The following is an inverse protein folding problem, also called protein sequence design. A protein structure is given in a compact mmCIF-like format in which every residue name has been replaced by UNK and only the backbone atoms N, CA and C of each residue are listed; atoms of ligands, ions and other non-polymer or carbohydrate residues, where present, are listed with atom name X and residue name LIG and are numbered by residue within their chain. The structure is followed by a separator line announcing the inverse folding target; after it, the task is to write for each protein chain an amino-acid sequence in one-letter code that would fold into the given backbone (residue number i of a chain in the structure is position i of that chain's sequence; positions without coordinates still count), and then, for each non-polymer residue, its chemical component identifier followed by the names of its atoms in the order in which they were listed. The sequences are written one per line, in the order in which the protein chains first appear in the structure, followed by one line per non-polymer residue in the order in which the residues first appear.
data_IF_344916587979
#
_entry.id   IF_344916587979
#
_cell.length_a   1.000
_cell.length_b   1.000
_cell.length_c   1.000
_cell.angle_alpha   90.00
_cell.angle_beta   90.00
_cell.angle_gamma   90.00
#
_symmetry.space_group_name_H-M   'P 1'
#
loop_
_entity.id
_entity.type
_entity.pdbx_description
1 polymer ?
#
# COMPACT_ATOMS: atom_id res chain seq x y z
N UNK A 1 -0.27 -1.58 27.50
CA UNK A 1 -0.60 -1.52 26.20
C UNK A 1 -0.09 -1.57 25.31
N UNK A 2 -1.03 -2.21 24.14
CA UNK A 2 -0.33 -2.49 23.19
C UNK A 2 0.03 -1.41 21.76
N UNK A 3 0.92 -1.71 20.99
CA UNK A 3 1.39 -0.45 19.87
C UNK A 3 1.29 -1.07 18.97
N UNK A 4 0.50 -0.54 18.02
CA UNK A 4 1.23 -0.74 16.44
C UNK A 4 2.22 0.27 16.00
N UNK A 5 3.30 -0.10 15.11
CA UNK A 5 3.81 0.53 14.75
C UNK A 5 3.87 0.78 13.17
N UNK A 6 3.28 1.82 12.31
CA UNK A 6 3.53 2.27 10.59
C UNK A 6 4.28 2.71 10.31
N UNK A 7 5.04 1.90 9.03
CA UNK A 7 6.37 2.39 7.87
C UNK A 7 5.95 2.87 6.86
N UNK A 8 5.84 3.83 6.15
CA UNK A 8 6.01 4.44 5.03
C UNK A 8 7.19 4.55 4.34
N UNK A 9 7.04 4.64 3.21
CA UNK A 9 8.13 4.90 1.81
C UNK A 9 8.13 6.85 1.93
N UNK A 10 6.85 7.24 2.12
CA UNK A 10 7.12 8.73 2.51
C UNK A 10 7.49 9.01 3.76
N UNK A 11 6.96 10.44 4.07
CA UNK A 11 6.90 10.80 5.05
C UNK A 11 5.94 10.51 5.93
N UNK A 12 5.70 10.10 7.55
CA UNK A 12 4.84 10.17 8.44
C UNK A 12 4.33 11.69 8.77
N UNK A 13 3.34 12.31 9.47
CA UNK A 13 2.55 11.07 9.57
C UNK A 13 1.49 11.28 8.61
N UNK A 14 0.98 9.83 7.98
CA UNK A 14 -0.17 9.92 6.63
C UNK A 14 -1.12 9.94 6.46
N UNK A 15 -1.27 11.22 6.76
CA UNK A 15 -2.83 11.86 7.23
C UNK A 15 -3.79 11.78 6.36
N UNK A 16 -3.51 10.54 5.15
CA UNK A 16 -4.57 10.38 3.91
C UNK A 16 -4.53 8.99 4.54
N UNK A 17 -4.01 8.39 5.12
CA UNK A 17 -3.87 6.93 5.42
C UNK A 17 -4.31 6.39 6.77
N UNK A 18 -3.43 6.50 7.50
CA UNK A 18 -3.43 6.45 8.68
C UNK A 18 -4.83 6.73 9.54
N UNK A 19 -5.87 7.63 9.25
CA UNK A 19 -6.71 7.72 10.15
C UNK A 19 -8.06 6.86 9.81
N UNK A 20 -8.02 6.57 8.90
CA UNK A 20 -8.89 4.82 8.37
C UNK A 20 -8.46 3.68 8.99
N UNK A 21 -7.36 3.41 9.38
CA UNK A 21 -6.71 2.53 10.16
C UNK A 21 -7.19 2.90 11.44
N UNK A 22 -6.48 4.07 12.28
CA UNK A 22 -6.86 4.14 13.54
C UNK A 22 -8.21 3.95 14.24
N UNK A 23 -9.52 4.37 13.49
CA UNK A 23 -10.68 4.05 13.60
C UNK A 23 -11.37 2.98 13.67
N UNK A 24 -10.27 1.99 12.58
CA UNK A 24 -10.94 0.56 12.60
C UNK A 24 -10.37 -0.05 13.80
N UNK A 25 -9.36 0.44 14.76
CA UNK A 25 -8.71 -0.29 15.50
C UNK A 25 -9.22 -0.73 16.48
N UNK A 26 -9.39 -1.29 17.46
CA UNK A 26 -9.65 -1.05 19.06
C UNK A 26 -8.71 0.35 19.54
N UNK A 27 -9.51 0.65 20.69
CA UNK A 27 -8.96 1.87 21.33
C UNK A 27 -8.11 1.59 22.26
N UNK A 28 -7.69 0.40 22.64
CA UNK A 28 -6.84 -0.10 23.39
C UNK A 28 -5.45 -0.06 22.99
N UNK A 29 -5.20 -0.18 21.72
CA UNK A 29 -4.35 0.06 20.27
C UNK A 29 -3.23 1.76 20.46
N UNK A 30 -2.57 1.61 20.70
CA UNK A 30 -1.66 2.68 20.09
C UNK A 30 -1.10 2.86 19.00
N UNK A 31 -1.33 3.64 18.32
CA UNK A 31 -0.63 3.93 17.12
C UNK A 31 0.82 4.93 16.71
N UNK A 32 2.11 4.33 16.48
CA UNK A 32 2.72 5.28 15.86
C UNK A 32 3.45 4.88 14.68
N UNK A 33 4.03 5.91 14.09
CA UNK A 33 4.10 6.19 12.57
C UNK A 33 5.79 6.47 12.36
N UNK A 34 6.37 6.34 11.56
CA UNK A 34 7.82 6.16 10.76
C UNK A 34 7.59 6.44 9.13
N UNK A 35 8.54 7.52 8.86
CA UNK A 35 8.84 7.45 7.73
C UNK A 35 9.54 7.63 7.08
N UNK A 36 10.27 6.84 5.90
CA UNK A 36 11.66 6.67 5.77
C UNK A 36 12.21 8.18 5.15
N UNK A 37 11.49 8.71 4.72
CA UNK A 37 11.81 10.49 4.36
C UNK A 37 11.57 11.50 5.17
N UNK A 38 11.75 11.21 6.61
CA UNK A 38 11.02 11.73 7.66
C UNK A 38 12.46 13.27 7.87
N UNK A 39 13.40 12.86 7.65
CA UNK A 39 14.36 13.32 7.79
C UNK A 39 14.96 14.47 6.63
N UNK A 40 14.10 14.19 5.83
CA UNK A 40 14.25 15.71 4.60
C UNK A 40 13.18 16.87 4.88
N UNK A 41 13.34 17.93 4.83
CA UNK A 41 12.77 18.94 4.61
C UNK A 41 11.72 19.33 3.49
N UNK A 42 12.21 18.99 2.34
CA UNK A 42 11.97 19.39 0.84
C UNK A 42 12.00 18.38 -0.36
N UNK A 43 11.09 18.24 -1.29
CA UNK A 43 11.50 17.35 -2.01
C UNK A 43 12.66 17.50 -2.80
N UNK A 44 13.35 18.58 -2.72
CA UNK A 44 14.46 18.64 -3.25
C UNK A 44 15.60 17.77 -2.86
N UNK A 45 15.84 17.93 -1.33
CA UNK A 45 16.41 16.96 -1.05
C UNK A 45 16.47 15.60 -0.81
N UNK A 46 15.28 15.08 -0.68
CA UNK A 46 14.94 13.77 -1.27
C UNK A 46 15.54 13.72 -2.81
N UNK A 47 15.58 14.39 -3.52
CA UNK A 47 15.90 13.73 -4.93
C UNK A 47 17.23 13.77 -5.16
N UNK A 48 17.97 14.99 -4.57
CA UNK A 48 19.39 14.86 -4.29
C UNK A 48 20.23 13.23 -3.38
N UNK A 49 19.36 12.99 -2.22
CA UNK A 49 19.60 11.73 -1.75
C UNK A 49 19.74 10.77 -2.40
N UNK A 50 18.30 10.43 -2.67
CA UNK A 50 17.76 8.77 -2.90
C UNK A 50 16.53 9.13 -4.14
N UNK A 51 16.61 10.46 -4.94
CA UNK A 51 16.41 10.81 -6.24
C UNK A 51 16.08 9.67 -7.25
N UNK A 52 15.33 9.18 -7.93
CA UNK A 52 15.87 8.01 -9.56
C UNK A 52 17.08 8.00 -9.93
N UNK A 53 17.27 6.22 -9.92
CA UNK A 53 18.85 6.61 -10.90
C UNK A 53 18.25 5.88 -12.49
N UNK A 54 18.89 6.04 -13.30
CA UNK A 54 18.63 5.52 -14.68
C UNK A 54 19.03 3.87 -14.76
N UNK A 55 17.30 3.23 -15.21
CA UNK A 55 17.56 1.88 -15.28
C UNK A 55 16.92 1.05 -13.99
N UNK A 56 17.11 2.26 -12.96
CA UNK A 56 16.61 1.01 -11.55
C UNK A 56 15.33 1.28 -11.02
N UNK A 57 15.07 0.59 -10.42
CA UNK A 57 13.09 0.46 -10.39
C UNK A 57 13.18 1.69 -9.14
N UNK A 58 12.17 2.39 -8.95
CA UNK A 58 11.66 3.50 -8.30
C UNK A 58 10.18 3.34 -7.92
N UNK A 59 10.02 3.81 -6.41
CA UNK A 59 8.71 4.73 -5.84
C UNK A 59 8.22 5.65 -6.42
N UNK A 60 6.65 5.58 -6.28
CA UNK A 60 6.37 7.13 -6.04
C UNK A 60 5.81 6.92 -4.47
N UNK A 61 6.32 8.29 -3.74
CA UNK A 61 5.17 8.19 -2.46
C UNK A 61 5.10 9.94 -2.03
N UNK A 62 4.59 10.12 -0.77
CA UNK A 62 4.01 11.72 -0.76
C UNK A 62 4.98 12.37 0.24
N UNK A 63 4.94 13.29 0.24
CA UNK A 63 5.37 14.34 1.61
C UNK A 63 4.68 14.94 2.37
N UNK A 64 4.50 15.13 3.62
CA UNK A 64 4.10 15.84 4.14
C UNK A 64 3.03 17.12 3.74
N UNK A 65 3.62 18.09 3.22
CA UNK A 65 2.75 18.99 2.29
C UNK A 65 1.81 18.52 0.95
N UNK A 66 1.60 16.89 1.09
CA UNK A 66 1.35 16.60 -0.50
C UNK A 66 1.66 16.30 -1.73
N UNK A 67 2.76 16.99 -1.84
CA UNK A 67 3.96 16.70 -3.05
C UNK A 67 4.07 15.59 -3.20
N UNK A 68 3.75 15.06 -4.76
CA UNK A 68 4.87 13.60 -4.70
C UNK A 68 6.37 13.79 -5.02
N UNK A 69 7.05 12.49 -4.73
CA UNK A 69 8.41 12.62 -4.85
C UNK A 69 8.14 10.86 -5.68
N UNK A 70 9.57 10.80 -6.68
CA UNK A 70 10.08 9.51 -7.08
C UNK A 70 11.01 9.35 -6.33
N UNK A 71 11.41 7.94 -6.09
CA UNK A 71 12.52 7.97 -5.33
C UNK A 71 13.46 6.12 -6.16
N UNK A 72 14.43 6.24 -5.59
CA UNK A 72 15.35 4.97 -5.80
C UNK A 72 14.62 3.40 -4.90
N UNK A 73 14.30 2.95 -5.38
CA UNK A 73 13.65 1.87 -4.49
C UNK A 73 14.60 1.22 -3.34
N UNK A 74 15.85 0.99 -4.26
CA UNK A 74 16.83 0.03 -3.23
C UNK A 74 17.34 1.35 -2.13
N UNK A 75 17.64 2.70 -2.16
CA UNK A 75 17.89 3.40 -1.58
C UNK A 75 16.81 3.73 -0.41
N UNK A 76 15.36 4.04 -0.49
CA UNK A 76 14.70 4.08 0.27
C UNK A 76 14.09 2.65 1.04
N UNK A 77 14.11 1.68 0.48
CA UNK A 77 14.38 0.39 0.97
C UNK A 77 14.79 0.06 2.45
N UNK A 78 16.51 0.62 2.07
CA UNK A 78 17.35 1.27 3.31
C UNK A 78 16.58 1.72 4.66
N UNK A 79 16.26 3.22 4.01
CA UNK A 79 15.16 3.96 4.66
C UNK A 79 14.59 3.05 5.38
N UNK A 80 13.46 2.83 4.94
CA UNK A 80 12.23 1.86 5.77
C UNK A 80 13.23 1.06 6.63
N UNK A 81 14.08 0.48 6.49
CA UNK A 81 14.78 -0.55 7.21
C UNK A 81 15.46 0.08 8.32
N UNK A 82 16.03 1.00 8.26
CA UNK A 82 16.18 1.63 9.79
C UNK A 82 15.28 2.14 10.44
N UNK A 83 13.89 2.94 9.81
CA UNK A 83 12.92 3.09 10.79
C UNK A 83 11.82 1.82 11.30
N UNK A 84 11.97 0.69 10.57
CA UNK A 84 11.90 -0.50 11.12
C UNK A 84 12.72 -1.31 12.36
N UNK A 85 13.50 -1.07 12.28
CA UNK A 85 14.65 -1.51 13.21
C UNK A 85 14.53 -0.57 14.59
N UNK A 86 14.46 1.11 14.33
CA UNK A 86 13.89 2.25 15.28
C UNK A 86 12.69 1.66 16.07
N UNK A 87 11.34 1.13 15.22
CA UNK A 87 10.02 0.87 15.50
C UNK A 87 9.71 -0.15 16.12
N UNK A 88 10.90 -1.31 16.30
CA UNK A 88 11.06 -2.92 16.31
C UNK A 88 11.03 -2.61 18.04
N UNK A 89 11.38 -1.70 18.69
CA UNK A 89 12.08 -1.53 20.17
C UNK A 89 11.16 -0.93 20.86
N UNK A 90 10.08 -0.54 20.50
CA UNK A 90 8.92 -0.32 20.98
C UNK A 90 7.32 -0.62 20.69
N UNK A 91 6.83 -1.42 19.88
CA UNK A 91 5.70 -2.04 18.90
C UNK A 91 5.72 -3.40 18.92
N UNK A 92 4.63 -3.97 19.38
CA UNK A 92 4.45 -5.24 18.80
C UNK A 92 3.87 -6.08 17.48
N UNK A 93 4.13 -5.25 16.70
CA UNK A 93 3.63 -5.71 15.20
C UNK A 93 4.13 -4.54 14.74
N UNK A 94 4.36 -4.48 13.16
CA UNK A 94 4.78 -3.42 11.95
C UNK A 94 4.13 -3.78 10.75
N UNK A 95 3.05 -2.33 10.53
CA UNK A 95 2.50 -2.44 9.17
C UNK A 95 3.39 -2.00 8.50
N UNK A 96 2.92 -1.96 6.71
CA UNK A 96 3.99 -1.07 5.99
C UNK A 96 2.65 -0.72 5.25
N UNK A 97 2.99 0.88 5.03
CA UNK A 97 1.65 1.29 4.69
C UNK A 97 2.36 1.92 2.93
N UNK A 98 2.30 0.67 2.31
CA UNK A 98 2.54 0.66 0.85
C UNK A 98 1.82 -0.96 0.30
N UNK A 99 1.84 -0.83 -0.65
CA UNK A 99 1.38 -2.21 -2.09
C UNK A 99 2.63 -2.26 -2.41
N UNK A 100 3.76 -1.98 -2.20
CA UNK A 100 4.95 -2.11 -3.64
C UNK A 100 5.36 -3.62 -3.12
N UNK A 101 6.12 -4.27 -3.78
CA UNK A 101 6.97 -5.30 -3.76
C UNK A 101 8.24 -5.18 -3.57
N UNK A 102 8.28 -5.31 -1.79
CA UNK A 102 9.67 -5.08 -1.13
C UNK A 102 10.81 -6.39 -1.08
N UNK A 103 12.21 -6.16 -0.74
CA UNK A 103 13.04 -7.02 -0.48
C UNK A 103 12.05 -7.95 1.20
N UNK A 104 12.39 -8.98 1.91
CA UNK A 104 12.29 -8.86 3.45
C UNK A 104 13.05 -8.31 3.88
N UNK A 105 12.30 -7.67 5.30
CA UNK A 105 12.77 -6.42 5.90
C UNK A 105 12.58 -7.83 7.33
N UNK A 106 14.32 -7.15 7.83
CA UNK A 106 14.24 -7.74 9.07
C UNK A 106 13.59 -7.41 10.48
N UNK A 107 13.27 -8.21 11.22
CA UNK A 107 12.80 -7.20 12.86
C UNK A 107 12.48 -8.30 13.54
N UNK A 108 12.71 -8.51 15.06
CA UNK A 108 11.96 -9.49 16.08
C UNK A 108 10.43 -9.31 16.31
N UNK A 109 9.93 -8.67 15.76
CA UNK A 109 7.97 -8.15 15.85
C UNK A 109 7.82 -8.71 14.65
N UNK A 110 6.56 -9.24 14.04
CA UNK A 110 5.84 -9.42 13.07
C UNK A 110 5.56 -8.39 11.96
N UNK A 111 6.13 -8.03 10.79
CA UNK A 111 6.02 -7.18 9.78
C UNK A 111 4.93 -7.87 9.03
N UNK A 112 3.95 -6.91 8.94
CA UNK A 112 2.49 -6.90 7.91
C UNK A 112 2.79 -6.31 6.79
N UNK A 113 3.10 -6.64 5.91
CA UNK A 113 2.75 -6.10 3.98
C UNK A 113 2.33 -6.43 3.59
N UNK A 114 1.18 -5.35 3.33
CA UNK A 114 -0.11 -5.33 2.28
C UNK A 114 -0.14 -6.22 0.89
N UNK A 115 1.09 -6.47 0.27
CA UNK A 115 1.01 -6.97 -0.54
C UNK A 115 1.23 -8.29 -1.14
N UNK A 116 1.39 -9.33 0.38
CA UNK A 116 1.70 -10.15 0.79
C UNK A 116 0.34 -10.82 1.14
N UNK A 117 -0.35 -9.85 2.11
CA UNK A 117 -1.66 -10.09 2.32
C UNK A 117 -2.93 -9.76 1.56
N UNK A 118 -2.70 -9.36 0.64
CA UNK A 118 -3.86 -9.15 -0.31
C UNK A 118 -3.25 -10.06 -1.43
N UNK A 119 -2.23 -10.80 -1.74
CA UNK A 119 -1.94 -11.89 -2.77
C UNK A 119 -2.60 -12.81 -1.83
N UNK A 120 -2.29 -13.22 -0.39
CA UNK A 120 -2.39 -14.39 -0.02
C UNK A 120 -4.32 -14.71 0.21
N UNK A 121 -4.75 -13.06 0.73
CA UNK A 121 -6.40 -13.37 0.46
C UNK A 121 -7.07 -13.61 -0.67
N UNK A 122 -6.30 -12.87 -1.82
CA UNK A 122 -6.61 -13.13 -3.63
C UNK A 122 -6.88 -14.53 -3.27
N UNK A 123 -5.47 -15.21 -2.78
CA UNK A 123 -5.47 -16.60 -3.27
C UNK A 123 -6.13 -17.70 -2.55
N UNK A 124 -6.72 -17.25 -1.79
CA UNK A 124 -7.49 -18.07 -0.70
C UNK A 124 -9.21 -18.29 -0.93
N UNK A 125 -9.72 -16.89 -2.20
CA UNK A 125 -11.03 -16.68 -2.31
C UNK A 125 -10.85 -16.88 -3.92
N UNK A 126 -9.82 -17.03 -4.28
CA UNK A 126 -9.81 -17.50 -6.26
C UNK A 126 -9.03 -18.53 -6.25
N UNK A 127 -9.28 -19.89 -6.25
CA UNK A 127 -8.59 -20.69 -6.80
C UNK A 127 -7.89 -20.87 -8.61
N UNK A 128 -8.61 -20.71 -8.83
CA UNK A 128 -8.38 -20.61 -10.62
C UNK A 128 -9.80 -19.90 -11.38
N UNK A 129 -9.09 -18.36 -11.54
CA UNK A 129 -10.12 -17.46 -11.96
C UNK A 129 -9.57 -16.36 -12.76
N UNK A 130 -10.10 -14.98 -12.88
CA UNK A 130 -9.92 -13.82 -13.17
C UNK A 130 -9.80 -12.64 -11.76
N UNK A 131 -8.82 -12.04 -12.00
CA UNK A 131 -8.86 -10.84 -10.58
C UNK A 131 -8.80 -9.82 -11.50
N UNK A 132 -9.21 -8.78 -11.09
CA UNK A 132 -9.11 -7.36 -11.46
C UNK A 132 -8.44 -6.68 -10.70
N UNK A 133 -7.34 -5.94 -10.80
CA UNK A 133 -6.53 -5.16 -10.00
C UNK A 133 -6.50 -3.58 -10.19
N UNK A 134 -6.68 -2.76 -10.00
CA UNK A 134 -6.65 -1.41 -9.62
C UNK A 134 -5.25 -0.83 -9.05
N UNK A 135 -4.79 0.25 -9.70
CA UNK A 135 -3.18 0.42 -9.28
C UNK A 135 -3.48 1.82 -9.96
N UNK A 136 -2.70 2.93 -9.12
CA UNK A 136 -2.92 4.13 -8.95
C UNK A 136 -2.17 5.06 -10.69
N UNK A 137 -1.45 3.95 -11.02
CA UNK A 137 -0.78 4.56 -12.53
C UNK A 137 -0.81 3.51 -13.53
N UNK A 138 -0.97 4.47 -14.85
CA UNK A 138 -0.66 3.39 -15.83
C UNK A 138 0.33 2.73 -16.11
N UNK A 139 1.27 3.29 -15.69
CA UNK A 139 2.93 2.87 -15.80
C UNK A 139 3.33 1.91 -14.89
N UNK A 140 2.55 1.84 -14.15
CA UNK A 140 2.38 0.09 -13.09
C UNK A 140 2.03 -0.80 -14.06
N UNK A 141 1.21 -0.90 -15.14
CA UNK A 141 0.36 -1.77 -15.21
C UNK A 141 0.85 -3.32 -15.70
N UNK A 142 2.25 -2.75 -16.18
CA UNK A 142 3.12 -3.92 -16.91
C UNK A 142 3.64 -5.07 -15.52
N UNK A 143 4.15 -4.37 -14.79
CA UNK A 143 4.63 -4.76 -13.38
C UNK A 143 3.53 -5.09 -12.52
N UNK A 144 2.46 -4.87 -12.51
CA UNK A 144 0.91 -5.62 -12.33
C UNK A 144 1.01 -6.78 -12.62
N UNK A 145 1.19 -7.51 -13.98
CA UNK A 145 0.87 -8.74 -14.39
C UNK A 145 1.91 -9.93 -13.86
N UNK A 146 3.40 -8.67 -13.69
CA UNK A 146 4.21 -9.77 -12.98
C UNK A 146 4.11 -9.70 -11.31
N UNK A 147 3.67 -8.77 -10.87
CA UNK A 147 3.15 -9.02 -8.73
C UNK A 147 1.99 -10.39 -9.19
N UNK A 148 0.96 -9.84 -9.90
CA UNK A 148 -0.07 -11.27 -9.68
C UNK A 148 0.15 -11.83 -10.70
N UNK A 149 1.19 -12.95 -10.97
CA UNK A 149 1.35 -13.97 -11.60
C UNK A 149 0.89 -14.87 -10.62
N UNK A 150 0.34 -15.68 -11.39
CA UNK A 150 -0.69 -17.10 -10.74
C UNK A 150 -1.83 -16.82 -10.76
N UNK A 151 -3.00 -15.30 -11.78
CA UNK A 151 -3.90 -14.93 -11.74
C UNK A 151 -4.15 -15.15 -13.48
N UNK A 152 -5.32 -14.96 -13.67
CA UNK A 152 -5.34 -14.30 -15.14
C UNK A 152 -6.09 -12.70 -14.58
N UNK A 153 -4.88 -11.84 -14.90
CA UNK A 153 -5.56 -10.19 -14.73
C UNK A 153 -5.97 -9.79 -15.63
N UNK A 154 -6.94 -8.73 -14.84
CA UNK A 154 -7.53 -7.68 -16.01
C UNK A 154 -6.79 -6.45 -14.80
N UNK A 155 -5.74 -5.44 -15.53
CA UNK A 155 -5.36 -4.49 -14.95
C UNK A 155 -5.74 -3.01 -15.55
N UNK A 156 -5.83 -2.34 -14.63
CA UNK A 156 -6.82 -0.65 -14.76
C UNK A 156 -5.74 0.23 -13.89
N UNK A 157 -5.66 1.51 -14.38
CA UNK A 157 -5.40 2.61 -13.73
C UNK A 157 -6.48 3.49 -13.23
N UNK A 158 -6.25 3.99 -12.32
CA UNK A 158 -6.85 5.23 -11.50
C UNK A 158 -6.33 5.64 -10.44
N UNK A 159 -6.12 6.81 -10.25
CA UNK A 159 -5.03 7.36 -9.08
C UNK A 159 -6.57 7.95 -8.16
N UNK A 160 -5.91 7.56 -7.25
CA UNK A 160 -6.97 7.69 -5.97
C UNK A 160 -6.68 9.24 -5.56
N UNK A 161 -6.11 9.77 -6.09
CA UNK A 161 -6.06 11.55 -5.94
C UNK A 161 -6.56 12.57 -6.40
N UNK A 162 -7.01 11.72 -7.92
CA UNK A 162 -8.14 12.49 -9.08
C UNK A 162 -9.62 11.91 -8.88
N UNK A 163 -10.30 12.89 -9.03
CA UNK A 163 -11.47 12.66 -9.46
C UNK A 163 -11.98 11.78 -10.46
N UNK A 164 -13.12 10.67 -10.06
CA UNK A 164 -13.89 10.01 -10.70
C UNK A 164 -12.33 9.16 -11.79
N UNK A 165 -11.78 9.10 -11.90
CA UNK A 165 -10.57 8.04 -12.05
C UNK A 165 -10.55 6.39 -11.69
N UNK A 166 -10.84 6.21 -10.49
CA UNK A 166 -11.55 5.09 -9.92
C UNK A 166 -12.40 3.79 -10.04
N UNK A 167 -13.93 5.45 -10.20
CA UNK A 167 -14.97 3.95 -11.01
C UNK A 167 -14.43 4.00 -12.51
N UNK A 168 -13.46 4.90 -13.06
CA UNK A 168 -13.78 4.47 -14.49
C UNK A 168 -13.11 3.42 -14.77
N UNK A 169 -11.55 3.23 -13.81
CA UNK A 169 -10.71 2.08 -13.93
C UNK A 169 -11.36 0.37 -13.32
N UNK A 170 -12.57 1.03 -12.53
CA UNK A 170 -13.56 -0.36 -12.50
C UNK A 170 -14.33 -0.74 -13.42
N UNK A 171 -14.85 0.33 -14.45
CA UNK A 171 -15.74 0.11 -15.52
C UNK A 171 -15.07 -0.64 -16.54
N UNK A 172 -13.20 0.22 -16.81
CA UNK A 172 -12.65 -0.72 -17.33
C UNK A 172 -12.49 -1.83 -17.24
N UNK A 173 -12.22 -2.31 -16.07
CA UNK A 173 -12.01 -3.99 -15.60
C UNK A 173 -12.91 -5.04 -15.91
N UNK A 174 -14.58 -3.97 -15.72
CA UNK A 174 -15.48 -4.86 -16.64
C UNK A 174 -16.16 -5.75 -15.10
N UNK A 175 -17.19 -6.32 -15.71
CA UNK A 175 -17.74 -7.86 -14.77
C UNK A 175 -16.86 -8.83 -15.08
N UNK A 176 -16.72 -9.51 -15.74
CA UNK A 176 -16.09 -10.71 -15.91
C UNK A 176 -14.85 -10.90 -15.03
N UNK A 177 -15.02 -10.34 -13.95
CA UNK A 177 -13.45 -10.92 -13.00
C UNK A 177 -14.76 -11.29 -11.92
N UNK A 178 -13.57 -12.32 -10.88
CA UNK A 178 -14.37 -13.09 -9.80
C UNK A 178 -13.86 -12.37 -8.55
N UNK A 179 -13.06 -11.57 -8.81
CA UNK A 179 -12.22 -10.87 -7.62
C UNK A 179 -11.77 -9.60 -7.86
N UNK A 180 -12.02 -8.21 -7.17
CA UNK A 180 -11.10 -7.08 -7.45
C UNK A 180 -10.24 -6.68 -6.74
N UNK A 181 -9.28 -5.85 -7.04
CA UNK A 181 -8.33 -6.13 -5.83
C UNK A 181 -7.55 -4.56 -6.30
N UNK A 182 -7.99 -3.50 -5.25
CA UNK A 182 -7.27 -2.28 -4.95
C UNK A 182 -5.83 -1.90 -4.33
N UNK A 183 -5.04 -2.17 -5.12
CA UNK A 183 -3.63 -1.97 -4.92
C UNK A 183 -2.51 -0.73 -4.64
N UNK A 184 -3.51 -0.14 -4.10
CA UNK A 184 -2.30 0.64 -3.32
C UNK A 184 -3.12 1.37 -1.85
N UNK A 185 -1.96 1.35 -1.03
CA UNK A 185 -2.92 2.40 0.47
C UNK A 185 -3.86 3.43 0.14
N UNK A 186 -3.64 4.20 -0.85
CA UNK A 186 -4.34 5.27 -1.45
C UNK A 186 -5.63 5.71 -1.19
N UNK A 187 -6.36 4.30 -2.05
CA UNK A 187 -7.41 4.38 -2.07
C UNK A 187 -8.57 3.92 -0.55
N UNK A 188 -9.64 4.55 -0.41
CA UNK A 188 -10.12 4.80 0.59
C UNK A 188 -11.57 3.57 0.65
N UNK A 189 -12.23 3.73 1.58
CA UNK A 189 -13.29 2.55 1.49
C UNK A 189 -14.43 3.34 0.76
N UNK A 190 -14.31 4.36 0.78
CA UNK A 190 -15.68 5.46 -0.20
C UNK A 190 -15.09 5.11 -1.64
N UNK A 191 -14.29 4.61 -1.88
CA UNK A 191 -13.33 4.54 -3.29
C UNK A 191 -13.77 3.24 -3.82
N UNK A 192 -13.64 1.78 -2.55
CA UNK A 192 -14.24 0.59 -2.81
C UNK A 192 -15.79 0.69 -3.02
N UNK A 193 -16.57 1.37 -2.16
CA UNK A 193 -17.79 1.64 -2.03
C UNK A 193 -18.34 1.96 -3.27
N UNK A 194 -17.91 2.54 -4.30
CA UNK A 194 -17.99 2.88 -5.86
C UNK A 194 -17.63 1.64 -6.63
N UNK A 195 -16.03 1.60 -6.38
CA UNK A 195 -16.19 0.20 -7.63
C UNK A 195 -17.42 -0.80 -7.16
N UNK A 196 -17.39 -0.99 -5.96
CA UNK A 196 -18.22 -2.52 -5.57
C UNK A 196 -19.85 -1.42 -6.76
N UNK A 197 -20.27 -0.59 -6.73
CA UNK A 197 -21.19 -0.16 -7.54
C UNK A 197 -20.80 -0.77 -9.09
N UNK A 198 -19.81 -0.84 -9.44
CA UNK A 198 -19.56 -1.34 -10.88
C UNK A 198 -18.88 -2.70 -11.64
N UNK A 199 -18.96 -3.98 -10.21
CA UNK A 199 -18.96 -5.10 -10.59
C UNK A 199 -19.80 -5.95 -9.30
N UNK A 200 -19.76 -6.93 -9.77
CA UNK A 200 -20.85 -8.01 -8.88
C UNK A 200 -19.53 -8.98 -8.01
N UNK A 201 -18.13 -8.57 -8.38
CA UNK A 201 -17.15 -9.55 -7.56
C UNK A 201 -16.63 -8.90 -6.33
N UNK A 202 -16.38 -9.61 -5.28
CA UNK A 202 -15.77 -9.33 -4.08
C UNK A 202 -14.94 -8.28 -4.71
N UNK A 203 -14.86 -7.56 -3.66
CA UNK A 203 -13.47 -6.20 -3.71
C UNK A 203 -12.57 -6.00 -2.36
N UNK A 204 -11.47 -6.71 -2.58
CA UNK A 204 -9.79 -6.23 -1.98
C UNK A 204 -9.66 -4.80 -1.74
N UNK A 205 -9.36 -4.69 -0.43
CA UNK A 205 -8.78 -3.29 -0.08
C UNK A 205 -7.82 -3.01 0.39
N UNK A 206 -6.58 -2.56 0.12
CA UNK A 206 -5.22 -2.60 0.79
C UNK A 206 -5.16 -2.34 2.23
N UNK A 207 -5.65 -0.83 2.90
CA UNK A 207 -5.75 -0.39 3.96
C UNK A 207 -6.54 -1.40 4.94
N UNK A 208 -7.51 -2.03 3.91
CA UNK A 208 -8.70 -2.63 4.89
C UNK A 208 -8.08 -4.33 5.44
N UNK A 209 -7.21 -4.67 4.59
CA UNK A 209 -6.76 -6.27 4.61
C UNK A 209 -5.47 -6.16 5.57
N UNK A 210 -4.61 -4.70 5.34
CA UNK A 210 -3.46 -4.22 6.64
C UNK A 210 -4.33 -4.31 8.19
N UNK A 211 -5.33 -3.56 8.11
CA UNK A 211 -6.30 -2.87 9.52
C UNK A 211 -6.53 -4.61 9.85
N UNK A 212 -7.65 -5.41 9.37
CA UNK A 212 -8.12 -6.40 9.95
C UNK A 212 -7.38 -7.94 10.14
N UNK A 213 -6.09 -7.66 9.33
CA UNK A 213 -4.59 -8.76 9.57
C UNK A 213 -4.23 -7.92 11.17
N UNK A 214 -4.09 -7.33 10.90
CA UNK A 214 -3.47 -6.17 12.30
C UNK A 214 -3.95 -6.53 13.85
N UNK A 215 -5.37 -6.26 13.39
CA UNK A 215 -6.31 -6.54 14.83
C UNK A 215 -6.42 -7.83 15.28
N UNK A 216 -5.86 -9.07 14.37
CA UNK A 216 -6.25 -10.31 14.29
C UNK A 216 -5.05 -10.90 15.64
N UNK A 217 -3.67 -10.00 14.81
CA UNK A 217 -2.09 -10.31 15.40
C UNK A 217 -2.12 -10.10 16.74
N UNK A 218 -3.05 -8.65 16.78
CA UNK A 218 -2.73 -8.15 18.11
C UNK A 218 -3.55 -8.36 19.28
#
# INVERSE_FOLDING_TARGET
MTTVGFVTIGQSPRTDITPDIVDQLPDEIDVVEAGALNEFDSAEEVREAVGPREGEPIFVTRMRDGSSVTVDRDSVVKLMQARIDDLAEEVSTIGVLCTGDFPAFEADVPILEPSDLLHAWASSIVEDGTIGVLMPKAEQIDQTFDKWKGFDVVAAAGSPYTDDEVPRAAEAIGTDTDLVVMDCMGYTPEMKARVQEKTEAGVLLGRSVLTKTATEVL
#
